data_IF_517526646912
#
_entry.id   IF_517526646912
#
_cell.length_a   1.000
_cell.length_b   1.000
_cell.length_c   1.000
_cell.angle_alpha   90.00
_cell.angle_beta   90.00
_cell.angle_gamma   90.00
#
_symmetry.space_group_name_H-M   'P 1'
#
loop_
_entity.id
_entity.type
_entity.pdbx_description
1 polymer ?
#
# COMPACT_ATOMS: atom_id res chain seq x y z
N UNK A 1 9.61 17.72 -9.12
CA UNK A 1 10.77 16.35 -9.15
C UNK A 1 9.70 15.61 -9.26
N UNK A 2 10.03 14.26 -9.92
CA UNK A 2 8.79 13.07 -10.13
C UNK A 2 9.65 12.04 -8.71
N UNK A 3 8.75 11.42 -8.00
CA UNK A 3 9.13 10.12 -6.71
C UNK A 3 9.35 8.99 -7.54
N UNK A 4 10.01 8.00 -7.67
CA UNK A 4 10.31 6.51 -8.39
C UNK A 4 9.13 5.94 -7.44
N UNK A 5 8.26 5.27 -7.81
CA UNK A 5 7.03 4.43 -7.01
C UNK A 5 7.04 3.27 -7.70
N UNK A 6 7.18 1.66 -7.04
CA UNK A 6 6.94 1.11 -7.52
C UNK A 6 7.34 -0.37 -6.12
N UNK A 7 7.28 -1.61 -6.92
CA UNK A 7 7.13 -2.32 -5.66
C UNK A 7 8.67 -2.22 -4.28
N UNK A 8 8.24 -2.81 -3.20
CA UNK A 8 9.63 -2.37 -2.18
C UNK A 8 10.78 -3.05 -2.39
N UNK A 9 11.58 -2.41 -2.41
CA UNK A 9 13.65 -2.91 -2.51
C UNK A 9 13.77 -3.57 -1.06
N UNK A 10 14.67 -4.49 -0.95
CA UNK A 10 15.48 -4.75 -0.08
C UNK A 10 16.11 -3.56 0.74
N UNK A 11 16.43 -2.48 0.33
CA UNK A 11 17.30 -1.39 1.01
C UNK A 11 16.12 -0.35 1.37
N UNK A 12 14.97 -0.42 1.21
CA UNK A 12 13.98 0.31 1.34
C UNK A 12 13.30 -0.30 2.76
N UNK A 13 13.63 -1.62 2.87
CA UNK A 13 12.37 -2.21 4.03
C UNK A 13 12.61 -1.06 5.44
N UNK A 14 13.73 -0.99 5.93
CA UNK A 14 13.96 -0.47 7.14
C UNK A 14 13.62 1.13 7.43
N UNK A 15 13.61 1.88 6.18
CA UNK A 15 12.99 2.94 6.07
C UNK A 15 11.74 3.10 5.97
N UNK A 16 11.19 2.31 5.15
CA UNK A 16 9.79 2.79 5.20
C UNK A 16 9.25 1.82 6.44
N UNK A 17 9.79 0.62 7.57
CA UNK A 17 9.38 1.04 8.83
C UNK A 17 9.30 2.03 9.49
N UNK A 18 9.55 3.35 9.08
CA UNK A 18 9.83 3.87 9.79
C UNK A 18 8.24 5.34 9.80
N UNK A 19 7.97 5.03 8.67
CA UNK A 19 6.16 5.34 8.40
C UNK A 19 5.82 4.44 9.00
N UNK A 20 5.63 3.20 9.13
CA UNK A 20 4.59 2.72 9.58
C UNK A 20 4.58 2.92 11.14
N UNK A 21 5.80 2.67 11.55
CA UNK A 21 5.97 3.37 13.19
C UNK A 21 5.39 4.29 13.95
N UNK A 22 5.68 5.57 12.71
CA UNK A 22 5.19 6.87 12.44
C UNK A 22 3.72 7.23 12.83
N UNK A 23 2.99 6.01 11.99
CA UNK A 23 1.34 6.46 11.52
C UNK A 23 0.74 5.28 12.72
N UNK A 24 1.57 5.13 13.62
CA UNK A 24 1.10 4.06 14.35
C UNK A 24 0.44 3.10 14.54
N UNK A 25 0.78 2.22 13.25
CA UNK A 25 0.05 0.94 13.27
C UNK A 25 0.51 -0.24 14.20
N UNK A 26 -0.28 -1.02 15.23
CA UNK A 26 0.38 -2.33 16.07
C UNK A 26 1.21 -3.40 15.23
N UNK A 27 2.41 -2.82 14.21
CA UNK A 27 2.80 -4.22 13.80
C UNK A 27 4.51 -3.82 14.12
N UNK A 28 5.32 -4.88 14.44
CA UNK A 28 6.39 -5.07 14.86
C UNK A 28 7.22 -4.76 13.57
N UNK A 29 8.12 -4.71 13.84
CA UNK A 29 9.49 -4.78 12.78
C UNK A 29 9.80 -6.16 12.26
N UNK A 30 9.65 -6.95 13.07
CA UNK A 30 9.61 -8.73 12.41
C UNK A 30 8.51 -8.65 11.66
N UNK A 31 7.31 -8.82 12.03
CA UNK A 31 6.58 -8.90 11.27
C UNK A 31 5.92 -8.32 9.68
N UNK A 32 6.98 -6.59 9.75
CA UNK A 32 6.90 -6.07 8.51
C UNK A 32 8.01 -6.73 7.74
N UNK A 33 9.48 -7.10 8.15
CA UNK A 33 9.96 -7.99 7.62
C UNK A 33 9.55 -8.84 6.93
N UNK A 34 9.04 -9.89 7.58
CA UNK A 34 8.47 -11.28 7.11
C UNK A 34 7.30 -10.49 5.87
N UNK A 35 6.48 -9.39 5.95
CA UNK A 35 5.62 -9.32 4.71
C UNK A 35 6.38 -8.88 3.55
N UNK A 36 7.23 -8.09 3.62
CA UNK A 36 8.27 -7.73 2.64
C UNK A 36 9.03 -8.80 1.75
N UNK A 37 9.75 -9.88 3.10
CA UNK A 37 10.20 -10.91 2.47
C UNK A 37 9.01 -12.15 1.46
N UNK A 38 8.26 -12.35 2.22
CA UNK A 38 7.02 -12.97 1.39
C UNK A 38 6.98 -12.11 0.07
N UNK A 39 7.09 -10.93 -0.03
CA UNK A 39 7.04 -9.65 -1.70
C UNK A 39 8.14 -10.42 -2.41
N UNK A 40 9.17 -10.61 -1.71
CA UNK A 40 10.53 -11.11 -2.02
C UNK A 40 10.93 -12.21 -3.08
N UNK A 41 9.96 -12.93 -2.27
CA UNK A 41 10.14 -14.66 -2.50
C UNK A 41 9.21 -15.23 -3.60
N UNK A 42 8.53 -14.04 -3.83
CA UNK A 42 7.31 -14.29 -4.66
C UNK A 42 8.34 -14.03 -6.56
N UNK A 43 8.88 -15.64 -7.20
CA UNK A 43 8.85 -15.56 -8.63
C UNK A 43 8.09 -15.96 -9.53
N UNK A 44 6.49 -16.02 -9.34
CA UNK A 44 5.34 -15.68 -9.97
C UNK A 44 4.56 -14.70 -9.52
N UNK A 45 3.73 -13.83 -10.53
CA UNK A 45 2.52 -12.86 -9.92
C UNK A 45 1.71 -13.90 -9.80
N UNK A 46 1.21 -14.11 -8.27
CA UNK A 46 -0.04 -14.56 -7.54
C UNK A 46 -1.00 -13.15 -7.84
N UNK A 47 -2.12 -13.52 -8.47
CA UNK A 47 -3.36 -12.71 -8.64
C UNK A 47 -3.93 -11.82 -7.98
N UNK A 48 -3.71 -12.73 -6.24
CA UNK A 48 -4.44 -12.00 -5.33
C UNK A 48 -3.12 -11.75 -4.14
N UNK A 49 -2.05 -11.77 -4.47
CA UNK A 49 -1.00 -11.22 -3.46
C UNK A 49 -1.08 -10.00 -2.95
N UNK A 50 -0.68 -10.01 -2.17
CA UNK A 50 -0.46 -8.70 -1.00
C UNK A 50 1.15 -7.96 -2.02
N UNK A 51 0.76 -6.43 -2.02
CA UNK A 51 2.25 -5.45 -2.85
C UNK A 51 2.76 -4.93 -2.30
N UNK A 52 3.92 -4.51 -1.30
CA UNK A 52 4.49 -3.38 -1.04
C UNK A 52 5.07 -2.51 -2.15
N UNK A 53 4.29 -1.60 -2.05
CA UNK A 53 4.71 -0.09 -2.86
C UNK A 53 5.12 0.97 -2.39
N UNK A 54 6.65 1.57 -2.75
CA UNK A 54 6.83 2.62 -2.36
C UNK A 54 7.28 3.96 -3.11
N UNK A 55 7.10 5.36 -1.86
CA UNK A 55 7.63 6.30 -3.51
C UNK A 55 8.45 6.80 -2.83
N UNK A 56 9.61 6.79 -3.91
CA UNK A 56 10.96 7.26 -3.29
C UNK A 56 11.50 8.14 -4.16
N UNK A 57 12.22 9.79 -3.09
CA UNK A 57 12.45 10.93 -3.77
C UNK A 57 14.01 10.66 -4.64
N UNK A 58 14.12 11.74 -5.15
CA UNK A 58 15.24 11.79 -5.70
C UNK A 58 16.27 11.65 -5.29
N UNK A 59 16.57 12.34 -3.94
CA UNK A 59 17.44 11.58 -2.70
C UNK A 59 17.55 10.50 -1.94
N UNK A 60 16.94 9.52 -2.29
CA UNK A 60 16.94 8.10 -1.66
C UNK A 60 16.17 7.75 -0.54
N UNK A 61 14.95 9.12 -0.12
CA UNK A 61 14.27 8.78 0.94
C UNK A 61 12.84 8.24 0.67
N UNK A 62 12.39 6.96 1.41
CA UNK A 62 11.43 6.47 0.76
C UNK A 62 10.05 7.56 1.74
N UNK A 63 9.59 8.74 0.65
CA UNK A 63 8.55 9.82 1.23
C UNK A 63 7.26 8.85 0.95
N UNK A 64 6.87 7.83 1.44
CA UNK A 64 5.46 6.89 1.03
C UNK A 64 5.61 5.12 0.60
N UNK A 65 4.86 4.59 1.32
CA UNK A 65 4.46 3.42 1.83
C UNK A 65 2.75 3.09 1.10
N UNK A 66 2.30 2.02 0.35
CA UNK A 66 1.17 1.54 0.40
C UNK A 66 1.34 -0.29 -0.02
N UNK A 67 0.28 -0.62 0.97
CA UNK A 67 0.72 -2.05 0.46
C UNK A 67 -1.07 -2.45 -0.44
N UNK A 68 -1.37 -3.21 -1.23
CA UNK A 68 -2.40 -3.44 -2.17
C UNK A 68 -2.76 -5.01 -2.16
N UNK A 69 -3.84 -4.72 -2.79
CA UNK A 69 -4.00 -6.49 -2.61
C UNK A 69 -5.37 -6.39 -3.53
N UNK A 70 -5.60 -6.96 -4.72
CA UNK A 70 -6.82 -7.37 -5.27
C UNK A 70 -7.83 -8.15 -5.01
N UNK A 71 -9.45 -7.69 -4.56
CA UNK A 71 -10.11 -8.43 -3.94
C UNK A 71 -11.46 -8.46 -4.57
N UNK A 72 -12.77 -9.36 -4.49
CA UNK A 72 -13.94 -9.19 -4.66
C UNK A 72 -15.13 -8.79 -3.74
N UNK A 73 -15.65 -7.49 -3.73
CA UNK A 73 -16.32 -7.03 -3.38
C UNK A 73 -17.47 -7.27 -3.59
N UNK A 74 -18.73 -7.92 -3.01
CA UNK A 74 -20.02 -8.27 -3.53
C UNK A 74 -20.77 -7.36 -4.14
N UNK A 75 -20.62 -5.95 -3.63
CA UNK A 75 -21.33 -4.82 -4.27
C UNK A 75 -20.36 -4.20 -5.40
N UNK A 76 -19.13 -3.88 -5.56
CA UNK A 76 -18.38 -3.47 -6.31
C UNK A 76 -17.73 -4.33 -7.26
N UNK A 77 -17.95 -5.23 -7.03
CA UNK A 77 -17.24 -6.11 -7.87
C UNK A 77 -15.71 -6.24 -7.55
N UNK A 78 -14.92 -6.39 -8.78
CA UNK A 78 -13.56 -5.62 -8.20
C UNK A 78 -12.75 -5.07 -8.25
N UNK A 79 -12.17 -5.06 -6.85
CA UNK A 79 -11.86 -3.58 -5.72
C UNK A 79 -10.09 -3.69 -5.72
N UNK A 80 -9.34 -2.83 -5.48
CA UNK A 80 -8.06 -3.04 -5.15
C UNK A 80 -7.95 -2.41 -3.99
N UNK A 81 -8.12 -3.05 -2.92
CA UNK A 81 -7.72 -2.85 -1.49
C UNK A 81 -6.69 -2.24 -1.19
N UNK A 82 -6.37 -1.07 -0.94
CA UNK A 82 -5.44 -0.66 -0.12
C UNK A 82 -5.33 -0.31 1.84
N UNK A 83 -4.71 -1.15 2.17
CA UNK A 83 -5.50 -1.26 3.53
C UNK A 83 -4.26 -0.12 4.32
N UNK A 84 -2.79 0.28 3.63
CA UNK A 84 -2.24 1.03 4.73
C UNK A 84 -1.69 1.63 2.91
N UNK A 85 -2.07 3.36 3.54
CA UNK A 85 -1.09 4.35 2.42
C UNK A 85 -0.93 5.66 2.87
N UNK A 86 0.30 5.42 3.34
CA UNK A 86 0.87 6.59 4.02
C UNK A 86 1.83 7.63 3.03
N UNK A 87 2.20 8.76 4.15
CA UNK A 87 2.92 9.85 3.12
C UNK A 87 3.50 10.97 3.84
N UNK A 88 4.62 11.27 4.25
CA UNK A 88 5.24 12.02 5.15
C UNK A 88 4.87 13.24 4.59
N UNK A 89 4.81 14.21 6.13
CA UNK A 89 4.08 15.60 5.88
C UNK A 89 4.83 16.37 5.62
N UNK A 90 6.07 16.35 5.67
CA UNK A 90 7.50 17.34 5.84
C UNK A 90 7.78 17.21 3.94
N UNK A 91 7.11 18.09 3.91
CA UNK A 91 7.24 18.89 2.05
C UNK A 91 7.12 17.68 1.34
N UNK A 92 6.02 18.15 0.03
CA UNK A 92 5.94 17.15 -0.99
C UNK A 92 4.90 15.78 -0.79
N UNK A 93 4.46 16.29 0.13
CA UNK A 93 3.30 15.17 0.53
C UNK A 93 2.27 14.99 -0.73
N UNK A 94 1.59 16.18 -1.52
CA UNK A 94 0.88 16.10 -2.84
C UNK A 94 1.99 15.37 -3.47
N UNK A 95 3.22 15.61 -3.80
CA UNK A 95 3.83 14.91 -5.01
C UNK A 95 3.60 13.57 -4.43
N UNK A 96 4.55 12.97 -3.49
CA UNK A 96 4.61 11.62 -3.26
C UNK A 96 3.06 10.66 -3.13
N UNK A 97 1.79 11.38 -2.41
CA UNK A 97 0.77 11.19 -2.59
C UNK A 97 0.27 11.07 -4.13
N UNK A 98 0.58 11.80 -5.03
CA UNK A 98 -0.15 11.83 -6.90
C UNK A 98 1.05 10.91 -7.56
N UNK A 99 1.76 10.63 -6.77
CA UNK A 99 2.54 9.39 -7.40
C UNK A 99 2.25 8.18 -7.33
N UNK A 100 1.85 7.66 -5.88
CA UNK A 100 1.45 6.58 -5.28
C UNK A 100 0.18 6.61 -6.41
N UNK A 101 -0.69 7.18 -5.80
CA UNK A 101 -2.42 7.01 -6.53
C UNK A 101 -2.14 6.98 -8.07
N UNK A 102 -1.49 7.77 -9.13
CA UNK A 102 -1.27 7.29 -10.16
C UNK A 102 -0.77 5.80 -10.08
N UNK A 103 0.27 5.48 -9.32
CA UNK A 103 0.46 3.88 -9.64
C UNK A 103 -0.13 3.13 -9.10
N UNK A 104 -1.56 3.24 -7.86
CA UNK A 104 -1.99 2.81 -7.86
C UNK A 104 -3.70 2.73 -8.72
N UNK A 105 -3.59 3.57 -9.80
CA UNK A 105 -4.64 3.91 -10.99
C UNK A 105 -4.19 2.51 -11.75
N UNK A 106 -3.08 3.05 -12.33
CA UNK A 106 -2.43 1.75 -13.53
C UNK A 106 -2.33 0.30 -12.82
N UNK A 107 -2.36 0.02 -11.40
CA UNK A 107 -2.61 -1.52 -10.58
C UNK A 107 -3.43 -1.96 -10.72
N UNK A 108 -4.59 -0.88 -10.41
CA UNK A 108 -5.94 -1.19 -10.41
C UNK A 108 -6.48 -1.33 -12.05
N UNK A 109 -6.08 -0.53 -13.25
CA UNK A 109 -6.86 -0.90 -13.87
C UNK A 109 -6.21 -2.22 -15.09
N UNK A 110 -4.95 -2.95 -14.30
CA UNK A 110 -3.89 -4.30 -14.41
C UNK A 110 -4.06 -4.99 -14.70
N UNK A 111 -5.42 -5.08 -13.34
CA UNK A 111 -5.71 -5.94 -12.40
C UNK A 111 -7.24 -6.35 -12.73
N UNK A 112 -8.10 -5.74 -13.34
CA UNK A 112 -9.45 -4.96 -13.97
C UNK A 112 -10.20 -4.40 -12.57
N UNK A 113 -9.73 -3.91 -11.75
CA UNK A 113 -10.27 -3.40 -10.74
C UNK A 113 -11.51 -2.12 -11.11
N UNK A 114 -12.44 -2.10 -10.71
CA UNK A 114 -13.29 -1.10 -10.88
C UNK A 114 -13.08 0.34 -10.47
N UNK A 115 -12.53 0.11 -8.91
CA UNK A 115 -12.43 0.65 -7.65
C UNK A 115 -11.71 0.43 -7.17
N UNK A 116 -10.74 1.57 -6.39
CA UNK A 116 -9.70 1.91 -5.28
C UNK A 116 -10.00 2.01 -4.07
N UNK A 117 -10.23 1.18 -2.89
CA UNK A 117 -10.51 1.14 -1.45
C UNK A 117 -9.24 1.44 -0.77
N UNK A 118 -9.35 2.85 -0.27
CA UNK A 118 -8.18 2.84 0.98
C UNK A 118 -8.78 2.99 1.92
N UNK A 119 -8.13 2.05 3.00
CA UNK A 119 -8.80 2.30 4.47
C UNK A 119 -8.38 2.99 5.26
N UNK A 120 -8.96 3.38 6.01
CA UNK A 120 -8.53 4.13 7.45
C UNK A 120 -7.66 3.80 8.29
N UNK A 121 -7.02 4.30 8.12
CA UNK A 121 -5.91 4.60 8.93
C UNK A 121 -5.87 4.05 10.66
N UNK A 122 -6.38 2.96 10.77
CA UNK A 122 -6.66 2.49 11.90
C UNK A 122 -5.90 1.26 12.36
N UNK A 123 -5.03 1.38 13.62
CA UNK A 123 -4.32 0.13 13.83
C UNK A 123 -4.25 -1.10 13.71
N UNK A 124 -5.92 -1.36 13.81
CA UNK A 124 -6.32 -2.63 13.54
C UNK A 124 -6.37 -3.24 12.22
N UNK A 125 -6.31 -2.42 10.70
CA UNK A 125 -6.31 -2.45 10.03
C UNK A 125 -5.23 -2.95 8.91
N UNK A 126 -3.99 -3.37 9.63
CA UNK A 126 -2.96 -4.06 9.23
C UNK A 126 -3.26 -4.99 8.57
N UNK A 127 -2.91 -5.29 7.44
CA UNK A 127 -2.77 -6.48 6.34
C UNK A 127 -2.78 -7.76 7.39
N UNK A 128 -3.38 -8.70 7.12
CA UNK A 128 -3.28 -10.02 7.90
C UNK A 128 -4.08 -10.07 9.68
N UNK A 129 -4.45 -8.90 9.88
CA UNK A 129 -5.18 -8.92 11.34
C UNK A 129 -6.97 -9.90 11.02
N UNK A 130 -6.59 -10.76 12.17
CA UNK A 130 -7.59 -12.17 11.98
C UNK A 130 -8.69 -11.68 12.06
N UNK A 131 -9.45 -9.50 12.51
CA UNK A 131 -10.89 -9.41 12.71
C UNK A 131 -11.28 -9.48 11.61
N UNK A 132 -12.29 -10.20 11.33
CA UNK A 132 -13.45 -10.58 10.17
C UNK A 132 -14.54 -8.96 10.43
N UNK A 133 -14.29 -8.34 11.04
CA UNK A 133 -15.11 -7.29 11.59
C UNK A 133 -14.26 -5.81 10.74
N UNK A 134 -13.57 -6.35 9.55
CA UNK A 134 -13.05 -5.34 8.76
C UNK A 134 -14.46 -4.64 8.02
N UNK A 135 -14.76 -3.39 8.41
CA UNK A 135 -15.92 -2.57 8.11
C UNK A 135 -15.69 -2.52 6.82
N UNK A 136 -16.81 -1.88 6.36
CA UNK A 136 -16.80 -1.84 4.77
C UNK A 136 -16.58 0.00 5.05
N UNK A 137 -15.43 0.30 5.71
CA UNK A 137 -14.77 1.76 5.60
C UNK A 137 -13.83 1.79 4.70
N UNK A 138 -13.21 3.10 4.80
CA UNK A 138 -12.74 3.75 4.08
C UNK A 138 -13.06 4.65 2.84
N UNK A 139 -12.18 5.41 2.02
CA UNK A 139 -12.37 6.02 0.49
C UNK A 139 -12.67 5.27 -0.48
N UNK A 140 -13.58 5.08 -1.29
CA UNK A 140 -14.18 4.34 -2.62
C UNK A 140 -13.50 4.91 -3.97
N UNK A 141 -12.79 5.03 -4.31
CA UNK A 141 -12.25 6.00 -5.58
C UNK A 141 -12.28 5.23 -7.12
N UNK A 142 -13.47 5.66 -7.93
CA UNK A 142 -13.97 4.83 -8.90
C UNK A 142 -11.92 4.94 -9.98
N UNK A 143 -12.36 3.68 -10.89
CA UNK A 143 -11.11 3.75 -11.64
C UNK A 143 -11.52 4.08 -12.90
N UNK A 144 -11.11 5.37 -13.81
CA UNK A 144 -11.67 5.71 -14.89
C UNK A 144 -10.92 5.04 -16.07
#
# INVERSE_FOLDING_TARGET
MAYSVGPIKRQQVDKAYRLIEAAGYNVDFQAWQDLCAMTFARNWPAPFAEEVITAENPLGYVAGVCILRPMHDRMYGRVLEVPVFIVVSAGGTRAASNSLLGFLSASARNKNCGFIRVMSLEPDNWPRSTDVSRGRGGILIPVD
#
